data_IF_309160241273
#
_entry.id   IF_309160241273
#
_cell.length_a   1.000
_cell.length_b   1.000
_cell.length_c   1.000
_cell.angle_alpha   90.00
_cell.angle_beta   90.00
_cell.angle_gamma   90.00
#
_symmetry.space_group_name_H-M   'P 1'
#
loop_
_entity.id
_entity.type
_entity.pdbx_description
1 polymer ?
#
# COMPACT_ATOMS: atom_id res chain seq x y z
N UNK A 1 -37.43 9.49 5.21
CA UNK A 1 -37.01 8.04 3.96
C UNK A 1 -38.12 8.11 3.26
N UNK A 2 -37.46 8.46 1.68
CA UNK A 2 -38.73 8.31 0.61
C UNK A 2 -38.40 6.76 0.07
N UNK A 3 -39.63 6.30 0.09
CA UNK A 3 -39.85 5.44 -0.39
C UNK A 3 -40.59 5.54 -1.61
N UNK A 4 -40.67 3.93 -2.60
CA UNK A 4 -41.15 4.28 -4.55
C UNK A 4 -41.61 3.44 -4.31
N UNK A 5 -42.75 3.44 -5.52
CA UNK A 5 -43.82 2.57 -6.02
C UNK A 5 -43.10 1.95 -7.24
N UNK A 6 -43.22 0.80 -8.19
CA UNK A 6 -42.49 -0.35 -8.42
C UNK A 6 -42.09 0.24 -9.64
N UNK A 7 -42.15 1.51 -9.98
CA UNK A 7 -41.75 1.60 -11.43
C UNK A 7 -40.89 3.23 -11.20
N UNK A 8 -40.72 3.75 -9.76
CA UNK A 8 -40.10 4.80 -9.82
C UNK A 8 -38.92 4.79 -8.90
N UNK A 9 -38.18 5.76 -9.14
CA UNK A 9 -36.81 5.36 -8.41
C UNK A 9 -37.61 6.72 -6.97
N UNK A 10 -36.16 6.64 -5.83
CA UNK A 10 -36.46 7.06 -4.59
C UNK A 10 -36.36 8.76 -4.79
N UNK A 11 -35.04 8.81 -5.93
CA UNK A 11 -34.92 10.41 -6.18
C UNK A 11 -34.97 10.54 -8.13
N UNK A 12 -36.35 11.17 -8.57
CA UNK A 12 -35.90 11.31 -10.15
C UNK A 12 -35.29 12.73 -10.52
N UNK A 13 -34.57 12.95 -11.32
CA UNK A 13 -34.26 14.36 -11.39
C UNK A 13 -34.25 14.53 -12.97
N UNK A 14 -34.73 15.73 -13.07
CA UNK A 14 -35.34 16.66 -14.19
C UNK A 14 -34.28 16.93 -15.43
N UNK A 15 -34.65 16.59 -16.69
CA UNK A 15 -33.57 17.15 -17.82
C UNK A 15 -33.20 18.17 -18.01
N UNK A 16 -31.97 18.54 -18.32
CA UNK A 16 -31.28 19.75 -18.31
C UNK A 16 -30.95 20.54 -17.03
N UNK A 17 -31.30 19.92 -15.76
CA UNK A 17 -31.48 20.20 -14.65
C UNK A 17 -29.63 19.81 -13.80
N UNK A 18 -28.69 20.60 -13.25
CA UNK A 18 -28.05 20.12 -12.20
C UNK A 18 -28.26 19.40 -10.93
N UNK A 19 -28.52 18.52 -10.72
CA UNK A 19 -28.64 17.79 -8.84
C UNK A 19 -27.22 17.58 -8.37
N UNK A 20 -27.18 18.48 -7.23
CA UNK A 20 -26.16 17.36 -6.29
C UNK A 20 -26.97 17.30 -4.86
N UNK A 21 -26.21 15.44 -4.85
CA UNK A 21 -26.66 14.53 -3.47
C UNK A 21 -25.64 14.81 -2.87
N UNK A 22 -25.78 15.66 -1.04
CA UNK A 22 -24.47 15.52 -0.60
C UNK A 22 -25.00 14.70 0.96
N UNK A 23 -26.39 13.63 0.75
CA UNK A 23 -26.13 12.81 1.80
C UNK A 23 -27.67 12.70 1.91
N UNK A 24 -28.30 11.59 2.61
CA UNK A 24 -29.22 10.92 2.91
C UNK A 24 -29.64 9.38 3.04
N UNK A 25 -30.92 8.66 3.26
CA UNK A 25 -30.87 7.64 3.10
C UNK A 25 -32.02 7.05 2.38
N UNK A 26 -31.92 6.69 1.05
CA UNK A 26 -32.70 6.64 -0.51
C UNK A 26 -33.39 4.66 -0.41
N UNK A 27 -34.72 4.44 -0.29
CA UNK A 27 -34.36 3.11 -0.41
C UNK A 27 -35.89 2.44 -1.51
N UNK A 28 -35.52 2.06 -2.00
CA UNK A 28 -36.54 1.94 -3.45
C UNK A 28 -36.55 0.12 -3.57
N UNK A 29 -37.78 -0.67 -3.29
CA UNK A 29 -37.46 -1.84 -3.42
C UNK A 29 -38.31 -3.24 -4.34
N UNK A 30 -37.96 -1.90 -5.70
CA UNK A 30 -38.43 -2.29 -6.78
C UNK A 30 -37.86 -1.36 -7.88
N UNK A 31 -36.70 -0.53 -7.91
CA UNK A 31 -35.96 -0.13 -9.19
C UNK A 31 -34.90 0.76 -8.70
N UNK A 32 -34.32 1.22 -9.46
CA UNK A 32 -33.02 1.86 -9.12
C UNK A 32 -33.60 3.11 -7.66
N UNK A 33 -32.31 3.40 -7.12
CA UNK A 33 -33.20 4.13 -5.84
C UNK A 33 -32.77 5.80 -6.22
N UNK A 34 -31.72 6.24 -7.51
CA UNK A 34 -31.76 7.19 -8.15
C UNK A 34 -32.39 6.98 -9.64
N UNK A 35 -32.90 7.63 -10.47
CA UNK A 35 -33.13 7.81 -11.59
C UNK A 35 -32.81 9.20 -12.12
N UNK A 36 -31.79 9.61 -13.02
CA UNK A 36 -31.49 11.08 -13.67
C UNK A 36 -32.15 10.63 -14.91
N UNK A 37 -32.27 12.07 -15.14
CA UNK A 37 -32.57 12.64 -16.83
C UNK A 37 -31.78 13.62 -17.05
N UNK A 38 -30.97 14.65 -16.11
CA UNK A 38 -30.31 15.53 -16.09
C UNK A 38 -28.92 15.13 -16.05
N UNK A 39 -28.04 16.46 -15.40
CA UNK A 39 -26.41 15.56 -15.11
C UNK A 39 -26.91 15.68 -13.11
N UNK A 40 -26.24 14.99 -12.53
CA UNK A 40 -26.54 14.10 -10.82
C UNK A 40 -25.04 14.17 -10.43
N UNK A 41 -24.21 14.74 -9.62
CA UNK A 41 -23.79 14.70 -8.58
C UNK A 41 -23.71 14.05 -7.07
N UNK A 42 -22.96 12.80 -6.82
CA UNK A 42 -23.20 12.33 -5.95
C UNK A 42 -22.25 12.21 -4.56
N UNK A 43 -22.34 13.39 -3.78
CA UNK A 43 -20.93 13.07 -2.65
C UNK A 43 -20.98 12.59 -2.10
N UNK A 44 -22.58 12.03 -1.54
CA UNK A 44 -22.90 11.29 -0.26
C UNK A 44 -24.17 10.60 -0.31
N UNK A 45 -24.27 9.95 1.13
CA UNK A 45 -25.76 9.18 1.36
C UNK A 45 -25.70 7.55 1.02
N UNK A 46 -26.48 7.26 1.45
CA UNK A 46 -27.15 5.70 1.22
C UNK A 46 -28.04 5.35 0.33
N UNK A 47 -28.23 4.30 -0.30
CA UNK A 47 -28.90 4.25 -1.60
C UNK A 47 -29.08 2.97 -1.41
N UNK A 48 -30.67 2.11 -1.21
CA UNK A 48 -30.79 0.87 -1.10
C UNK A 48 -31.45 0.67 -2.21
N UNK A 49 -31.66 -0.57 -3.00
CA UNK A 49 -33.05 -1.26 -4.14
C UNK A 49 -32.29 -2.10 -4.87
N UNK A 50 -33.34 -2.69 -5.62
CA UNK A 50 -32.83 -3.61 -6.71
C UNK A 50 -31.72 -3.16 -7.43
N UNK A 51 -32.10 -1.89 -7.94
CA UNK A 51 -30.76 -1.79 -8.71
C UNK A 51 -30.44 -0.33 -7.91
N UNK A 52 -29.17 0.03 -8.24
CA UNK A 52 -28.15 1.24 -7.39
C UNK A 52 -28.71 2.49 -8.02
N UNK A 53 -28.48 2.97 -9.08
CA UNK A 53 -28.27 3.75 -9.68
C UNK A 53 -28.81 4.17 -11.21
N UNK A 54 -29.64 4.95 -11.89
CA UNK A 54 -30.04 4.47 -13.17
C UNK A 54 -29.45 6.34 -14.25
N UNK A 55 -28.58 6.17 -15.20
CA UNK A 55 -28.83 6.92 -15.97
C UNK A 55 -29.56 7.00 -17.30
N UNK A 56 -30.33 7.92 -17.63
CA UNK A 56 -31.71 8.01 -18.67
C UNK A 56 -31.78 8.98 -19.93
N UNK A 57 -31.55 8.67 -21.15
CA UNK A 57 -32.11 9.51 -21.94
C UNK A 57 -33.55 10.23 -21.62
N UNK A 58 -34.22 10.99 -21.67
CA UNK A 58 -35.23 11.75 -22.11
C UNK A 58 -36.61 12.15 -23.14
N UNK A 59 -37.47 11.92 -22.69
CA UNK A 59 -38.05 11.89 -24.46
C UNK A 59 -37.81 13.13 -24.83
N UNK A 60 -36.66 14.44 -25.01
CA UNK A 60 -36.20 15.57 -25.36
C UNK A 60 -35.09 15.13 -26.12
N UNK A 61 -34.37 14.11 -25.93
CA UNK A 61 -33.06 13.58 -26.19
C UNK A 61 -31.97 13.69 -24.95
N UNK A 62 -32.66 14.10 -24.41
CA UNK A 62 -31.26 15.05 -23.57
C UNK A 62 -30.58 13.56 -22.49
N UNK A 63 -29.36 13.42 -22.84
CA UNK A 63 -28.55 12.51 -21.70
C UNK A 63 -28.59 12.74 -20.74
N UNK A 64 -29.30 11.63 -19.51
CA UNK A 64 -28.63 12.07 -17.99
C UNK A 64 -27.64 11.66 -17.76
N UNK A 65 -26.63 12.10 -16.99
CA UNK A 65 -25.23 11.40 -15.99
C UNK A 65 -25.58 11.50 -15.02
N UNK A 66 -24.64 10.74 -14.28
CA UNK A 66 -23.92 10.51 -12.82
C UNK A 66 -22.77 10.45 -12.72
N UNK A 67 -22.12 11.52 -11.92
CA UNK A 67 -20.82 11.74 -11.53
C UNK A 67 -20.69 11.29 -10.10
N UNK A 68 -19.84 10.24 -9.61
CA UNK A 68 -19.03 10.59 -8.30
C UNK A 68 -18.06 10.50 -8.33
N UNK A 69 -17.53 11.85 -7.25
CA UNK A 69 -16.03 11.76 -7.59
C UNK A 69 -15.30 11.55 -6.89
N UNK A 70 -14.21 12.00 -6.50
CA UNK A 70 -12.76 10.95 -6.01
C UNK A 70 -12.90 11.08 -4.55
N UNK A 71 -13.72 12.47 -3.54
CA UNK A 71 -14.34 12.21 -1.81
C UNK A 71 -15.39 12.08 -1.97
N UNK A 72 -16.28 11.03 -2.64
CA UNK A 72 -17.49 10.81 -2.61
C UNK A 72 -17.71 9.89 -1.74
N UNK A 73 -18.26 10.00 -0.54
CA UNK A 73 -18.75 8.96 0.63
C UNK A 73 -20.02 7.94 0.25
N UNK A 74 -20.57 8.23 -0.48
CA UNK A 74 -21.93 7.48 -1.43
C UNK A 74 -21.76 6.03 -1.04
N UNK A 75 -22.47 5.27 -0.28
CA UNK A 75 -23.03 3.58 -0.44
C UNK A 75 -24.66 3.41 -1.31
N UNK A 76 -23.45 2.12 -2.32
CA UNK A 76 -24.47 1.78 -3.04
C UNK A 76 -25.03 0.25 -2.78
N UNK A 77 -25.53 -0.20 -2.43
CA UNK A 77 -26.33 -1.51 -1.58
C UNK A 77 -27.25 -1.90 -2.71
N UNK A 78 -26.92 -2.44 -4.06
CA UNK A 78 -27.65 -2.95 -4.89
C UNK A 78 -27.91 -4.62 -4.69
N UNK A 79 -29.31 -4.98 -4.96
CA UNK A 79 -29.57 -6.76 -4.99
C UNK A 79 -29.00 -7.25 -5.89
N UNK A 80 -29.50 -6.31 -7.25
CA UNK A 80 -28.88 -6.98 -8.82
C UNK A 80 -27.69 -6.35 -9.56
N UNK A 81 -28.18 -4.97 -9.54
CA UNK A 81 -26.62 -4.28 -10.68
C UNK A 81 -26.85 -2.51 -10.00
N UNK A 82 -25.34 -2.65 -9.98
CA UNK A 82 -25.26 -1.08 -9.18
C UNK A 82 -25.24 0.11 -10.24
N UNK A 83 -25.15 -0.01 -11.54
CA UNK A 83 -25.20 0.99 -12.03
C UNK A 83 -25.80 0.37 -13.44
N UNK A 84 -26.98 1.50 -13.92
CA UNK A 84 -27.90 1.24 -14.91
C UNK A 84 -27.85 1.87 -16.28
N UNK A 85 -27.58 2.12 -17.48
CA UNK A 85 -27.37 2.94 -18.38
C UNK A 85 -28.78 2.79 -19.32
N UNK A 86 -29.33 3.50 -19.46
CA UNK A 86 -30.49 3.53 -20.49
C UNK A 86 -30.49 4.67 -21.61
N UNK A 87 -30.68 3.89 -22.70
CA UNK A 87 -30.92 4.92 -24.52
C UNK A 87 -30.43 3.79 -24.86
N UNK A 88 -29.73 4.11 -26.73
CA UNK A 88 -29.00 3.62 -27.65
C UNK A 88 -27.91 3.96 -27.86
N UNK A 89 -26.92 3.63 -28.59
CA UNK A 89 -25.55 3.77 -28.73
C UNK A 89 -25.50 5.26 -29.22
N UNK A 90 -25.83 5.78 -29.48
CA UNK A 90 -25.47 7.62 -29.40
C UNK A 90 -25.79 8.46 -28.36
N UNK A 91 -27.07 7.54 -27.64
CA UNK A 91 -27.48 8.65 -26.46
C UNK A 91 -27.85 7.97 -24.80
N UNK A 92 -27.27 6.84 -24.94
CA UNK A 92 -27.45 6.20 -23.45
C UNK A 92 -27.12 6.82 -21.99
N UNK A 93 -27.30 7.11 -21.09
CA UNK A 93 -27.15 7.98 -19.91
C UNK A 93 -25.96 7.18 -19.76
N UNK A 94 -25.07 8.07 -19.05
CA UNK A 94 -23.58 7.86 -18.65
C UNK A 94 -23.07 8.08 -17.44
N UNK A 95 -21.92 7.30 -16.71
CA UNK A 95 -21.98 7.25 -15.23
C UNK A 95 -20.39 7.12 -15.19
N UNK A 96 -20.26 8.14 -14.54
CA UNK A 96 -18.76 8.43 -13.65
C UNK A 96 -18.44 7.80 -12.79
N UNK A 97 -17.60 7.19 -12.08
CA UNK A 97 -17.02 6.61 -10.40
C UNK A 97 -15.77 6.92 -10.29
N UNK A 98 -15.64 7.70 -9.38
CA UNK A 98 -14.40 7.87 -9.18
C UNK A 98 -14.39 7.68 -7.39
N UNK A 99 -15.44 7.80 -6.85
CA UNK A 99 -15.31 7.60 -5.41
C UNK A 99 -16.59 6.87 -4.85
N UNK A 100 -17.02 6.87 -3.25
CA UNK A 100 -18.08 5.84 -3.16
C UNK A 100 -17.64 4.45 -3.21
N UNK A 101 -19.10 3.62 -2.39
CA UNK A 101 -18.66 2.24 -2.04
C UNK A 101 -20.47 1.25 -3.09
N UNK A 102 -19.79 0.47 -3.63
CA UNK A 102 -20.82 -0.73 -4.20
C UNK A 102 -20.84 -1.74 -3.73
N UNK A 103 -21.92 -2.12 -3.27
CA UNK A 103 -22.82 -3.63 -3.38
C UNK A 103 -23.06 -4.27 -3.77
N UNK A 104 -23.07 -5.18 -4.65
CA UNK A 104 -23.77 -5.80 -5.92
C UNK A 104 -23.30 -7.19 -6.87
N UNK A 105 -24.45 -7.56 -6.99
CA UNK A 105 -24.13 -9.02 -8.14
C UNK A 105 -23.08 -8.90 -9.41
N UNK A 106 -23.39 -7.66 -10.00
CA UNK A 106 -23.37 -7.14 -11.22
C UNK A 106 -22.63 -5.86 -11.18
N UNK A 107 -21.91 -5.10 -11.88
CA UNK A 107 -21.10 -3.55 -12.09
C UNK A 107 -22.62 -2.62 -13.02
N UNK A 108 -22.55 -2.96 -14.15
CA UNK A 108 -23.45 -2.31 -15.07
C UNK A 108 -24.32 -3.61 -15.98
N UNK A 109 -25.55 -2.69 -16.17
CA UNK A 109 -26.70 -3.42 -16.70
C UNK A 109 -26.65 -2.38 -17.93
N UNK A 110 -27.35 -2.28 -18.97
CA UNK A 110 -27.70 -1.46 -20.26
C UNK A 110 -29.50 -1.67 -20.18
N UNK A 111 -29.95 -0.76 -20.85
CA UNK A 111 -31.30 -1.04 -20.79
C UNK A 111 -31.58 -0.09 -22.67
N UNK A 112 -31.68 -0.87 -23.51
CA UNK A 112 -31.68 -0.23 -24.64
C UNK A 112 -30.90 -0.74 -25.99
N UNK A 113 -30.80 -1.11 -27.07
CA UNK A 113 -30.00 -1.58 -28.34
C UNK A 113 -29.15 -0.55 -28.53
N UNK A 114 -28.01 -1.22 -28.71
CA UNK A 114 -26.63 -0.75 -29.78
C UNK A 114 -25.63 -0.29 -28.42
N UNK A 115 -25.99 -0.50 -27.45
CA UNK A 115 -25.06 0.32 -26.14
C UNK A 115 -23.80 -0.17 -26.14
N UNK A 116 -22.89 0.61 -26.27
CA UNK A 116 -21.46 0.22 -25.98
C UNK A 116 -20.84 0.44 -24.42
N UNK A 117 -20.91 -0.66 -23.45
CA UNK A 117 -20.68 -0.55 -21.92
C UNK A 117 -19.40 0.18 -21.77
N UNK A 118 -18.75 0.02 -22.50
CA UNK A 118 -17.09 1.19 -22.12
C UNK A 118 -17.18 2.32 -22.24
N UNK A 119 -18.42 3.27 -23.44
CA UNK A 119 -18.72 4.47 -23.53
C UNK A 119 -19.38 4.87 -22.51
N UNK A 120 -19.80 4.01 -21.67
CA UNK A 120 -21.65 4.48 -20.65
C UNK A 120 -20.86 4.39 -19.10
N UNK A 121 -20.22 3.69 -19.02
CA UNK A 121 -19.33 3.59 -17.55
C UNK A 121 -18.08 3.58 -17.63
N UNK A 122 -17.29 4.92 -16.98
CA UNK A 122 -16.10 4.83 -16.61
C UNK A 122 -15.82 4.51 -14.68
N UNK A 123 -15.03 3.87 -14.80
CA UNK A 123 -14.53 3.55 -13.32
C UNK A 123 -13.18 3.49 -12.84
N UNK A 124 -12.83 4.97 -12.56
CA UNK A 124 -11.58 5.70 -11.74
C UNK A 124 -11.36 5.80 -10.82
N UNK A 125 -12.41 4.86 -9.43
CA UNK A 125 -12.19 4.98 -7.78
C UNK A 125 -13.51 4.00 -7.65
N UNK A 126 -12.96 4.04 -6.06
CA UNK A 126 -13.92 3.56 -5.24
C UNK A 126 -13.65 1.96 -4.78
N UNK A 127 -14.75 1.67 -3.96
CA UNK A 127 -14.69 -0.02 -3.23
C UNK A 127 -16.45 -0.78 -3.94
N UNK A 128 -15.76 -1.87 -4.81
CA UNK A 128 -17.04 -2.89 -5.48
C UNK A 128 -16.89 -3.90 -5.41
N UNK A 129 -17.53 -4.57 -4.91
CA UNK A 129 -18.26 -5.97 -4.87
C UNK A 129 -18.26 -6.79 -6.06
N UNK A 130 -18.05 -6.53 -7.13
CA UNK A 130 -18.61 -7.31 -8.20
C UNK A 130 -17.55 -6.33 -9.21
N UNK A 131 -16.88 -7.52 -10.08
CA UNK A 131 -15.14 -7.17 -10.52
C UNK A 131 -15.72 -6.07 -11.77
N UNK A 132 -15.30 -4.39 -11.57
CA UNK A 132 -15.69 -3.56 -12.68
C UNK A 132 -14.38 -3.49 -13.65
N UNK A 133 -13.39 -4.43 -13.98
CA UNK A 133 -12.80 -4.74 -14.86
C UNK A 133 -12.60 -4.04 -16.13
N UNK A 134 -14.28 -4.43 -16.27
CA UNK A 134 -14.43 -4.00 -18.09
C UNK A 134 -14.28 -2.87 -18.31
N UNK A 135 -14.81 -1.95 -16.95
CA UNK A 135 -14.83 -0.51 -17.30
C UNK A 135 -13.67 -0.34 -16.61
N UNK A 136 -12.58 -0.33 -16.36
CA UNK A 136 -11.26 0.48 -15.98
C UNK A 136 -10.89 0.93 -16.74
N UNK A 137 -10.66 1.91 -16.90
CA UNK A 137 -9.10 2.40 -18.29
C UNK A 137 -8.24 2.58 -17.43
N UNK A 138 -7.30 2.36 -19.00
CA UNK A 138 -5.36 1.53 -18.51
C UNK A 138 -5.50 2.99 -17.50
N UNK A 139 -4.17 2.20 -16.98
CA UNK A 139 -3.14 3.12 -16.61
C UNK A 139 -4.20 3.46 -14.94
N UNK A 140 -5.15 2.77 -14.80
CA UNK A 140 -5.71 3.02 -13.69
C UNK A 140 -5.31 2.21 -12.27
N UNK A 141 -5.23 2.51 -10.91
CA UNK A 141 -4.63 2.18 -10.31
C UNK A 141 -6.01 1.15 -9.69
N UNK A 142 -5.82 -0.32 -10.00
CA UNK A 142 -6.58 -1.35 -9.56
C UNK A 142 -6.18 -2.64 -8.66
N UNK A 143 -6.90 -3.08 -7.44
CA UNK A 143 -6.66 -3.99 -6.75
C UNK A 143 -7.34 -5.00 -6.62
N UNK A 144 -7.49 -6.09 -6.06
CA UNK A 144 -8.74 -7.50 -5.67
C UNK A 144 -7.80 -7.53 -3.78
N UNK A 145 -8.79 -7.21 -3.46
CA UNK A 145 -8.69 -7.28 -1.80
C UNK A 145 -9.38 -8.70 -1.50
N UNK A 146 -8.95 -9.99 -1.06
CA UNK A 146 -9.26 -10.84 -0.86
C UNK A 146 -9.22 -11.13 1.26
N UNK A 147 -9.91 -10.93 1.74
CA UNK A 147 -10.38 -11.14 3.19
C UNK A 147 -9.87 -13.17 3.65
N UNK A 148 -8.92 -13.11 4.54
CA UNK A 148 -8.84 -13.69 5.31
C UNK A 148 -10.04 -15.41 5.45
N UNK A 149 -11.40 -14.45 5.81
CA UNK A 149 -12.51 -15.37 5.65
C UNK A 149 -13.08 -15.76 4.23
N UNK A 150 -12.32 -15.08 2.84
CA UNK A 150 -12.61 -15.70 1.73
C UNK A 150 -13.65 -14.57 0.81
N UNK A 151 -13.64 -12.81 1.60
CA UNK A 151 -14.41 -12.21 1.04
C UNK A 151 -13.95 -11.61 0.08
N UNK A 152 -14.17 -11.20 -1.07
CA UNK A 152 -13.50 -10.22 -2.25
C UNK A 152 -14.08 -9.11 -2.61
N UNK A 153 -13.03 -7.82 -2.40
CA UNK A 153 -13.88 -6.57 -2.91
C UNK A 153 -12.74 -6.50 -3.96
N UNK A 154 -12.85 -5.04 -4.99
CA UNK A 154 -12.24 -4.70 -5.88
C UNK A 154 -12.40 -3.32 -5.25
N UNK A 155 -10.79 -2.69 -5.40
CA UNK A 155 -10.38 -1.19 -5.05
C UNK A 155 -9.86 -0.17 -6.27
N UNK A 156 -10.72 1.11 -6.54
CA UNK A 156 -9.57 1.51 -7.94
C UNK A 156 -9.32 2.96 -7.24
N UNK A 157 -8.60 3.42 -7.42
CA UNK A 157 -7.66 5.03 -7.24
C UNK A 157 -6.51 4.40 -6.23
N UNK A 158 -5.50 5.23 -6.30
CA UNK A 158 -4.19 5.00 -5.28
C UNK A 158 -4.09 5.38 -4.17
N UNK A 159 -4.90 6.41 -3.73
CA UNK A 159 -5.25 6.85 -2.37
C UNK A 159 -6.49 5.50 -1.74
N UNK A 160 -7.33 4.98 -2.72
CA UNK A 160 -8.00 4.37 -1.64
C UNK A 160 -8.10 2.92 -2.35
N UNK A 161 -7.09 2.69 -2.46
CA UNK A 161 -6.13 1.52 -2.46
C UNK A 161 -4.85 1.61 -0.87
N UNK A 162 -4.41 2.09 -0.97
CA UNK A 162 -3.24 2.47 0.44
C UNK A 162 -4.28 2.59 1.54
N UNK A 163 -5.52 3.29 1.78
CA UNK A 163 -6.44 3.65 2.57
C UNK A 163 -6.95 1.86 3.21
N UNK A 164 -7.26 1.04 1.76
CA UNK A 164 -7.68 -0.09 2.17
C UNK A 164 -6.86 -1.02 2.66
N UNK A 165 -5.28 -0.72 2.24
CA UNK A 165 -4.58 -2.04 2.86
C UNK A 165 -4.32 -1.40 4.08
N UNK A 166 -4.29 -0.37 4.37
CA UNK A 166 -4.25 -0.19 6.33
C UNK A 166 -5.36 -0.52 6.85
N UNK A 167 -6.13 -1.20 6.83
CA UNK A 167 -7.45 -2.15 6.99
C UNK A 167 -7.45 -3.40 7.02
N UNK A 168 -6.11 -3.95 6.09
CA UNK A 168 -5.98 -5.60 5.99
C UNK A 168 -5.63 -5.85 7.07
N UNK A 169 -6.15 -7.64 7.20
CA UNK A 169 -5.81 -7.99 8.94
C UNK A 169 -4.44 -9.22 8.59
N UNK A 170 -4.48 -10.07 9.51
CA UNK A 170 -3.61 -11.21 9.38
C UNK A 170 -3.94 -12.10 8.42
N UNK A 171 -3.22 -12.95 7.40
CA UNK A 171 -3.73 -13.91 6.41
C UNK A 171 -4.83 -13.27 5.13
N UNK A 172 -5.16 -12.03 4.91
CA UNK A 172 -5.35 -11.20 3.99
C UNK A 172 -4.31 -11.38 2.44
N UNK A 173 -5.15 -10.89 1.92
CA UNK A 173 -4.10 -10.76 0.29
C UNK A 173 -4.60 -9.75 -0.46
N UNK A 174 -3.87 -9.22 -1.40
CA UNK A 174 -4.08 -8.37 -1.65
C UNK A 174 -3.45 -8.23 -3.46
N UNK A 175 -3.56 -8.05 -4.27
CA UNK A 175 -3.65 -8.71 -5.85
C UNK A 175 -3.59 -7.05 -6.55
N UNK A 176 -2.28 -6.61 -6.91
CA UNK A 176 -2.30 -5.27 -7.93
C UNK A 176 -2.76 -5.93 -8.88
N UNK A 177 -3.82 -5.19 -10.06
CA UNK A 177 -3.99 -5.68 -10.78
C UNK A 177 -3.82 -4.71 -11.83
N UNK A 178 -3.58 -3.25 -11.91
CA UNK A 178 -2.93 -2.54 -12.47
C UNK A 178 -2.45 -0.94 -11.75
N UNK A 179 -1.16 -0.41 -12.39
CA UNK A 179 -1.08 0.87 -11.87
C UNK A 179 0.18 0.57 -10.78
N UNK A 180 0.84 1.72 -10.70
CA UNK A 180 2.13 1.91 -9.54
C UNK A 180 1.28 2.06 -8.34
N UNK A 181 1.66 1.56 -7.43
CA UNK A 181 1.67 1.13 -6.24
C UNK A 181 2.67 0.93 -4.97
N UNK A 182 2.84 2.24 -3.71
CA UNK A 182 3.31 1.93 -2.74
C UNK A 182 2.44 1.55 -1.65
N UNK A 183 2.47 0.36 -0.76
CA UNK A 183 1.89 0.45 0.20
C UNK A 183 3.44 0.05 1.20
N UNK A 184 3.10 1.34 2.05
CA UNK A 184 3.84 1.76 2.83
C UNK A 184 2.95 0.83 4.41
N UNK A 185 3.39 0.86 5.57
CA UNK A 185 2.55 0.49 6.82
C UNK A 185 2.03 -0.52 6.82
N UNK A 186 2.23 -1.23 6.21
CA UNK A 186 1.43 -2.88 6.06
C UNK A 186 2.13 -3.29 7.41
N UNK A 187 0.78 -4.26 8.03
CA UNK A 187 0.94 -5.21 9.58
C UNK A 187 1.42 -6.28 8.76
N UNK A 188 1.92 -7.50 9.61
CA UNK A 188 2.28 -8.48 9.38
C UNK A 188 1.65 -9.73 8.91
N UNK A 189 1.88 -10.63 8.16
CA UNK A 189 0.62 -11.77 7.63
C UNK A 189 0.38 -11.45 6.28
N UNK A 190 0.17 -10.33 5.42
CA UNK A 190 -0.67 -9.74 4.19
C UNK A 190 0.10 -10.38 3.34
N UNK A 191 -0.47 -10.92 2.32
CA UNK A 191 0.20 -11.36 0.99
C UNK A 191 -0.09 -10.01 0.36
N UNK A 192 0.67 -9.64 -0.21
CA UNK A 192 0.72 -9.04 -1.77
C UNK A 192 1.45 -8.91 -3.01
N UNK A 193 0.49 -9.37 -4.21
CA UNK A 193 0.41 -9.98 -5.25
C UNK A 193 0.80 -8.64 -6.03
N UNK A 194 2.01 -8.45 -7.07
CA UNK A 194 1.73 -7.79 -8.44
C UNK A 194 1.32 -8.74 -9.52
N UNK A 195 0.13 -8.39 -9.97
CA UNK A 195 -0.37 -9.47 -11.60
C UNK A 195 -0.57 -8.46 -12.47
N UNK A 196 -0.23 -7.44 -12.50
CA UNK A 196 -0.34 -6.37 -13.20
C UNK A 196 0.64 -5.71 -13.65
N UNK A 197 0.70 -4.24 -14.92
CA UNK A 197 1.94 -3.84 -14.76
C UNK A 197 1.79 -2.75 -13.86
N UNK A 198 2.88 -2.08 -13.40
CA UNK A 198 2.72 -1.79 -12.74
C UNK A 198 4.18 -1.59 -11.75
N UNK A 199 4.75 -0.11 -10.61
CA UNK A 199 5.84 -0.27 -9.96
C UNK A 199 5.12 -0.75 -8.97
N UNK A 200 5.14 -1.86 -8.32
CA UNK A 200 4.42 -1.83 -6.57
C UNK A 200 5.79 -1.95 -5.86
N UNK A 201 5.77 -1.04 -4.68
CA UNK A 201 6.29 -1.36 -3.33
C UNK A 201 5.64 -1.46 -2.56
N UNK A 202 6.17 -2.46 -1.31
CA UNK A 202 5.62 -2.90 0.11
C UNK A 202 6.36 -2.58 1.08
N UNK A 203 6.08 -2.09 1.74
CA UNK A 203 7.32 -1.62 3.45
C UNK A 203 8.68 -1.38 2.94
N UNK A 204 8.99 -0.94 1.58
CA UNK A 204 10.10 -0.05 0.97
C UNK A 204 10.24 -1.44 -0.12
N UNK A 205 9.77 -2.74 -0.02
CA UNK A 205 10.75 -3.73 -1.23
C UNK A 205 9.68 -3.12 -2.28
N UNK A 206 10.23 -3.66 -3.42
CA UNK A 206 9.43 -4.06 -4.66
C UNK A 206 9.46 -5.19 -4.69
N UNK A 207 8.45 -5.43 -5.62
CA UNK A 207 7.38 -6.39 -6.32
C UNK A 207 7.10 -6.69 -7.22
N UNK A 208 8.20 -7.54 -7.99
CA UNK A 208 8.34 -7.55 -9.55
C UNK A 208 6.92 -8.06 -10.33
N UNK A 209 5.87 -7.44 -11.07
CA UNK A 209 5.13 -8.42 -12.08
C UNK A 209 5.08 -9.87 -12.26
N UNK A 210 4.02 -10.73 -11.92
CA UNK A 210 3.85 -11.97 -11.33
C UNK A 210 4.66 -12.87 -10.26
N UNK A 211 5.07 -11.32 -9.42
CA UNK A 211 5.52 -11.96 -8.00
C UNK A 211 4.60 -11.70 -6.91
N UNK A 212 5.01 -12.23 -5.80
CA UNK A 212 4.26 -11.85 -4.48
C UNK A 212 5.73 -11.61 -3.38
N UNK A 213 5.06 -11.04 -2.21
CA UNK A 213 5.48 -10.90 -1.13
C UNK A 213 4.67 -11.10 -0.03
N UNK A 214 5.25 -11.85 1.25
CA UNK A 214 4.08 -11.92 2.56
C UNK A 214 5.04 -10.97 3.27
N UNK A 215 4.38 -9.81 3.87
CA UNK A 215 4.51 -9.04 4.93
C UNK A 215 5.02 -9.54 6.02
N UNK A 216 5.74 -9.47 6.84
CA UNK A 216 6.67 -9.46 8.16
C UNK A 216 7.58 -9.09 8.80
N UNK A 217 7.16 -8.71 10.37
CA UNK A 217 8.80 -7.96 10.94
C UNK A 217 10.20 -9.30 10.89
N UNK A 218 11.36 -8.00 10.40
CA UNK A 218 12.35 -8.80 9.59
C UNK A 218 13.16 -9.90 11.12
N UNK A 219 12.92 -11.32 11.32
CA UNK A 219 13.70 -11.64 12.06
C UNK A 219 15.52 -11.33 11.79
N UNK A 220 16.27 -10.76 11.69
CA UNK A 220 17.41 -10.52 11.69
C UNK A 220 18.27 -11.59 11.99
N UNK A 221 19.08 -12.64 11.58
CA UNK A 221 20.08 -13.23 11.67
C UNK A 221 21.14 -12.92 10.68
N UNK A 222 22.76 -12.91 11.50
CA UNK A 222 23.75 -12.49 10.81
C UNK A 222 24.24 -14.16 9.88
N UNK A 223 25.04 -13.92 8.68
CA UNK A 223 25.11 -14.84 7.81
C UNK A 223 26.35 -14.76 6.98
N UNK A 224 27.29 -15.41 6.46
CA UNK A 224 28.68 -14.90 6.36
C UNK A 224 30.06 -14.70 6.98
N UNK A 225 29.85 -14.50 8.15
CA UNK A 225 30.86 -13.87 9.09
C UNK A 225 31.97 -14.43 9.62
N UNK A 226 33.25 -13.71 9.90
CA UNK A 226 34.25 -14.70 8.87
C UNK A 226 35.28 -13.91 10.35
N UNK A 227 35.90 -14.55 11.01
CA UNK A 227 37.03 -14.05 11.65
C UNK A 227 38.19 -13.34 10.80
N UNK A 228 38.75 -12.22 10.69
CA UNK A 228 39.85 -11.64 10.24
C UNK A 228 41.03 -12.52 10.70
N UNK A 229 42.10 -12.95 9.99
CA UNK A 229 43.35 -13.99 10.55
C UNK A 229 44.35 -12.64 10.21
N UNK A 230 45.97 -13.12 10.55
CA UNK A 230 46.99 -12.36 9.88
C UNK A 230 47.32 -12.81 8.44
N UNK A 231 46.62 -14.09 7.84
CA UNK A 231 46.53 -14.50 6.37
C UNK A 231 45.50 -13.40 5.63
N UNK A 232 44.51 -13.66 6.16
CA UNK A 232 43.09 -13.30 5.51
C UNK A 232 42.54 -12.47 5.88
N UNK A 233 41.39 -11.59 5.33
CA UNK A 233 41.02 -10.46 6.17
C UNK A 233 39.47 -11.35 6.63
N UNK A 234 38.55 -10.72 7.00
CA UNK A 234 37.44 -11.27 7.66
C UNK A 234 36.48 -10.68 7.06
N UNK A 235 35.40 -10.98 7.54
CA UNK A 235 33.71 -10.21 7.59
C UNK A 235 32.77 -10.40 8.81
N UNK A 236 32.58 -9.25 8.72
CA UNK A 236 31.19 -9.16 9.74
C UNK A 236 30.12 -9.86 9.75
N UNK A 237 29.84 -10.39 8.30
CA UNK A 237 28.06 -10.84 7.93
C UNK A 237 27.40 -10.06 7.84
N UNK A 238 26.61 -10.40 7.02
CA UNK A 238 25.42 -9.91 6.22
C UNK A 238 24.63 -9.86 7.40
N UNK A 239 23.45 -9.30 7.38
CA UNK A 239 21.96 -8.92 7.83
C UNK A 239 20.91 -9.80 6.99
N UNK A 240 20.65 -11.10 7.41
CA UNK A 240 19.63 -11.94 6.88
C UNK A 240 18.20 -11.87 7.37
N UNK A 241 17.11 -11.32 7.28
CA UNK A 241 15.69 -12.16 7.66
C UNK A 241 15.95 -13.64 7.34
N UNK A 242 15.65 -13.88 8.35
CA UNK A 242 15.47 -15.85 8.90
C UNK A 242 14.01 -16.33 7.77
N UNK A 243 12.62 -14.85 7.58
CA UNK A 243 11.81 -15.41 7.20
C UNK A 243 11.47 -15.26 5.35
N UNK A 244 12.54 -13.79 4.74
CA UNK A 244 12.14 -14.25 3.39
C UNK A 244 13.34 -14.57 2.87
N UNK A 245 14.60 -14.46 3.71
CA UNK A 245 15.90 -14.41 3.36
C UNK A 245 16.83 -13.67 2.12
N UNK A 246 16.26 -12.36 2.37
CA UNK A 246 16.75 -10.86 1.89
C UNK A 246 17.51 -10.27 3.00
N UNK A 247 18.86 -10.10 2.20
CA UNK A 247 19.76 -9.68 2.47
C UNK A 247 19.36 -8.00 3.42
N UNK A 248 18.97 -7.44 4.59
CA UNK A 248 18.57 -5.83 5.05
C UNK A 248 20.02 -5.17 5.25
N UNK A 249 20.88 -5.55 5.65
CA UNK A 249 21.93 -4.82 5.73
C UNK A 249 23.47 -5.72 5.82
N UNK A 250 24.33 -5.17 4.25
CA UNK A 250 25.38 -5.81 4.03
C UNK A 250 26.49 -5.52 4.67
N UNK A 251 27.52 -6.83 5.48
CA UNK A 251 28.23 -6.82 6.11
C UNK A 251 29.34 -6.31 5.42
N UNK A 252 30.71 -5.82 6.71
CA UNK A 252 31.92 -4.90 5.71
C UNK A 252 32.75 -5.93 6.27
N UNK A 253 33.89 -5.39 5.40
CA UNK A 253 35.36 -6.09 5.24
C UNK A 253 36.19 -6.25 6.54
N UNK A 254 36.80 -6.97 7.20
CA UNK A 254 38.11 -6.74 8.28
C UNK A 254 38.85 -7.02 7.87
N UNK A 255 40.01 -5.32 8.21
CA UNK A 255 41.14 -6.02 7.83
C UNK A 255 42.29 -7.40 8.64
N UNK A 256 43.06 -7.36 7.55
CA UNK A 256 44.13 -8.72 8.39
C UNK A 256 44.65 -8.20 9.94
N UNK A 257 44.53 -9.33 10.67
CA UNK A 257 45.01 -8.62 12.05
C UNK A 257 46.74 -8.81 11.59
N UNK A 258 47.52 -7.78 12.34
CA UNK A 258 48.73 -7.86 12.59
C UNK A 258 49.47 -9.21 13.26
N UNK A 259 50.49 -9.48 12.95
CA UNK A 259 51.61 -10.89 13.08
C UNK A 259 51.83 -10.43 14.25
N UNK A 260 51.94 -11.56 15.16
CA UNK A 260 52.47 -11.41 16.24
C UNK A 260 53.29 -12.29 16.49
N UNK A 261 54.48 -11.60 16.22
CA UNK A 261 56.16 -12.15 15.98
C UNK A 261 56.80 -12.64 16.96
N UNK A 262 57.50 -14.00 17.29
CA UNK A 262 57.97 -14.32 18.18
C UNK A 262 59.63 -15.40 17.73
N UNK A 263 60.71 -14.99 18.23
CA UNK A 263 61.80 -15.49 17.85
C UNK A 263 61.88 -15.47 16.58
N UNK A 264 61.21 -14.26 15.79
CA UNK A 264 61.53 -14.00 14.05
C UNK A 264 60.57 -14.90 13.51
N UNK A 265 59.93 -15.54 13.60
CA UNK A 265 58.46 -15.98 13.09
C UNK A 265 57.37 -15.37 13.77
N UNK A 266 56.17 -15.48 13.20
CA UNK A 266 54.43 -15.07 13.26
C UNK A 266 53.88 -16.85 14.07
N UNK A 267 54.02 -16.20 15.60
CA UNK A 267 53.21 -17.85 16.28
C UNK A 267 52.10 -18.38 15.56
N UNK A 268 51.24 -17.32 14.41
CA UNK A 268 49.89 -18.20 14.41
C UNK A 268 49.84 -18.60 12.84
N UNK A 269 51.21 -17.67 12.19
CA UNK A 269 51.47 -18.73 10.63
C UNK A 269 52.56 -18.89 9.66
N UNK A 270 53.28 -18.46 10.81
CA UNK A 270 55.05 -19.09 10.37
C UNK A 270 55.43 -17.76 9.72
N UNK A 271 55.15 -17.14 9.36
CA UNK A 271 55.67 -16.16 8.17
C UNK A 271 56.60 -15.21 9.45
N UNK A 272 57.55 -14.61 8.50
CA UNK A 272 59.38 -14.51 8.88
C UNK A 272 58.81 -13.29 9.10
N UNK A 273 59.57 -12.64 10.17
CA UNK A 273 59.40 -11.38 11.05
C UNK A 273 60.57 -10.36 10.05
N UNK A 274 59.70 -8.91 9.37
CA UNK A 274 61.28 -8.63 8.03
C UNK A 274 62.26 -7.82 9.30
N UNK A 275 62.12 -7.58 10.65
CA UNK A 275 63.13 -6.89 11.47
C UNK A 275 63.63 -7.70 12.47
N UNK A 276 63.57 -9.13 12.58
CA UNK A 276 64.16 -9.66 13.68
C UNK A 276 65.38 -9.99 13.10
N UNK A 277 66.19 -9.42 14.23
CA UNK A 277 67.76 -9.56 14.08
C UNK A 277 68.09 -11.02 15.06
N UNK A 278 68.94 -12.26 15.08
CA UNK A 278 68.39 -13.08 15.55
C UNK A 278 69.71 -13.44 16.85
N UNK A 279 70.48 -11.99 17.46
CA UNK A 279 71.60 -12.07 18.38
C UNK A 279 71.14 -12.37 19.60
N UNK A 280 71.77 -13.43 20.30
CA UNK A 280 71.21 -13.88 21.61
C UNK A 280 71.44 -12.97 22.67
N UNK A 281 70.72 -13.76 23.97
CA UNK A 281 70.95 -12.97 25.28
C UNK A 281 72.41 -12.90 25.96
N UNK A 282 73.62 -11.68 26.09
CA UNK A 282 74.03 -11.59 27.22
C UNK A 282 74.25 -10.15 27.97
N UNK A 283 74.19 -9.65 28.94
CA UNK A 283 74.88 -8.93 29.13
C UNK A 283 75.46 -7.21 28.84
N UNK A 284 74.87 -6.39 29.57
CA UNK A 284 76.06 -4.91 29.79
C UNK A 284 76.43 -4.10 28.34
N UNK A 285 75.79 -2.71 28.43
CA UNK A 285 76.37 -1.30 28.81
C UNK A 285 78.17 -1.25 28.25
N UNK A 286 78.31 -0.66 27.78
CA UNK A 286 78.11 1.52 27.91
C UNK A 286 78.46 1.98 26.46
N UNK A 287 77.37 2.85 26.10
CA UNK A 287 77.92 4.67 26.00
C UNK A 287 78.16 5.25 24.91
N UNK A 288 78.25 6.09 24.27
CA UNK A 288 78.50 7.03 23.28
C UNK A 288 77.77 7.21 21.73
N UNK A 289 77.30 8.14 21.57
CA UNK A 289 77.21 9.43 20.60
C UNK A 289 77.30 9.05 19.56
N UNK A 290 76.81 9.57 18.05
CA UNK A 290 75.25 10.48 18.06
C UNK A 290 73.54 9.95 17.40
N UNK A 291 73.10 10.98 16.80
CA UNK A 291 72.53 12.23 17.24
C UNK A 291 70.92 12.36 16.90
N UNK A 292 71.04 13.83 16.55
CA UNK A 292 69.72 14.41 16.28
C UNK A 292 68.45 13.40 15.16
N UNK A 293 67.27 14.04 15.15
CA UNK A 293 66.49 15.33 15.95
C UNK A 293 64.95 15.06 15.78
N UNK A 294 64.68 15.89 17.18
CA UNK A 294 63.11 16.30 17.15
C UNK A 294 61.88 15.46 16.99
N UNK A 295 61.66 15.33 18.52
CA UNK A 295 60.25 15.70 19.38
C UNK A 295 59.51 16.16 18.80
N UNK A 296 58.11 15.78 19.33
CA UNK A 296 57.31 16.53 19.97
C UNK A 296 56.16 15.49 20.12
N UNK A 297 55.15 16.25 21.40
CA UNK A 297 54.47 15.50 22.33
C UNK A 297 54.20 16.34 23.15
N UNK A 298 52.88 16.49 24.31
CA UNK A 298 51.50 15.63 23.01
C UNK A 298 50.46 16.58 22.93
N UNK A 299 49.25 15.63 23.81
CA UNK A 299 48.12 16.20 24.40
C UNK A 299 47.15 15.35 24.29
N UNK A 300 46.45 15.52 25.24
CA UNK A 300 45.73 14.88 26.16
C UNK A 300 43.83 15.28 25.38
N UNK A 301 42.76 14.42 24.93
CA UNK A 301 41.32 14.53 25.00
C UNK A 301 40.82 14.46 26.47
N UNK A 302 40.47 15.96 26.99
CA UNK A 302 39.41 16.21 28.04
C UNK A 302 38.54 17.30 27.36
N UNK A 303 37.11 17.03 27.50
CA UNK A 303 36.39 17.57 28.14
C UNK A 303 34.52 16.88 27.56
N UNK A 304 33.52 17.67 28.18
CA UNK A 304 32.18 18.13 28.00
C UNK A 304 31.67 17.00 27.25
N UNK A 305 29.97 16.73 27.63
CA UNK A 305 29.49 16.93 28.96
C UNK A 305 28.85 18.04 28.84
N UNK A 306 27.56 18.43 27.75
CA UNK A 306 26.39 18.88 27.89
C UNK A 306 24.94 18.39 27.41
N UNK A 307 24.57 18.30 28.76
CA UNK A 307 22.48 17.88 28.39
C UNK A 307 21.92 19.20 27.54
N UNK A 308 20.94 19.12 26.93
CA UNK A 308 19.16 19.75 26.12
C UNK A 308 18.34 19.06 26.32
N UNK A 309 17.53 18.77 27.21
CA UNK A 309 16.35 17.64 27.31
C UNK A 309 15.21 19.07 27.26
N UNK A 310 14.75 19.85 26.41
CA UNK A 310 13.53 20.80 26.15
C UNK A 310 13.33 20.97 24.54
N UNK A 311 12.38 21.53 23.79
CA UNK A 311 11.19 21.19 24.07
C UNK A 311 10.56 21.35 22.76
N UNK A 312 9.29 20.70 22.94
CA UNK A 312 7.93 20.20 23.40
C UNK A 312 7.39 19.16 22.72
N UNK A 313 5.82 18.89 22.96
CA UNK A 313 4.72 17.92 22.24
C UNK A 313 3.68 18.60 21.59
N UNK A 314 3.69 18.55 20.86
CA UNK A 314 1.63 18.70 19.93
C UNK A 314 1.56 17.67 18.58
N UNK A 315 0.73 17.66 17.79
CA UNK A 315 -1.24 17.04 18.45
C UNK A 315 -1.38 16.22 18.15
N UNK A 316 -2.13 15.53 18.89
CA UNK A 316 -3.03 14.12 18.42
C UNK A 316 -4.74 14.43 18.27
N UNK A 317 -5.02 14.71 16.91
CA UNK A 317 -6.09 15.07 16.31
C UNK A 317 -6.42 13.81 15.52
N UNK A 318 -6.68 12.73 15.21
CA UNK A 318 -7.15 12.00 14.66
C UNK A 318 -8.38 10.97 14.61
N UNK A 319 -9.10 11.44 15.49
CA UNK A 319 -10.19 10.27 16.33
C UNK A 319 -11.37 10.10 15.60
N UNK A 320 -11.76 10.41 14.40
CA UNK A 320 -13.12 10.37 14.40
C UNK A 320 -13.50 9.45 12.67
N UNK A 321 -12.41 9.21 11.99
CA UNK A 321 -12.52 8.34 10.87
C UNK A 321 -12.97 6.77 10.91
N UNK A 322 -12.61 6.39 12.25
CA UNK A 322 -12.87 4.95 12.45
C UNK A 322 -14.31 4.35 12.84
N UNK A 323 -15.06 5.20 12.55
CA UNK A 323 -16.71 5.10 12.49
C UNK A 323 -17.13 4.69 11.61
N UNK A 324 -17.06 4.76 10.31
CA UNK A 324 -17.32 4.33 9.00
C UNK A 324 -17.23 2.47 8.89
N UNK A 325 -16.11 2.11 8.91
CA UNK A 325 -15.13 0.93 8.77
C UNK A 325 -16.17 0.26 9.85
N UNK A 326 -16.19 0.51 10.89
CA UNK A 326 -17.02 -0.13 12.02
C UNK A 326 -18.30 -0.05 11.81
N UNK A 327 -19.28 0.07 10.75
CA UNK A 327 -20.66 -0.33 10.93
C UNK A 327 -20.64 -1.58 9.53
N UNK A 328 -19.79 -1.62 8.95
CA UNK A 328 -19.90 -2.99 7.88
C UNK A 328 -19.37 -4.18 8.69
N UNK A 329 -18.31 -4.01 9.32
CA UNK A 329 -17.76 -5.30 10.46
C UNK A 329 -19.18 -5.73 11.14
N UNK A 330 -19.39 -4.30 11.95
CA UNK A 330 -19.91 -4.89 12.87
C UNK A 330 -21.82 -5.76 12.47
N UNK A 331 -22.23 -5.12 11.69
CA UNK A 331 -23.18 -5.34 10.75
C UNK A 331 -22.97 -7.43 11.24
N UNK A 332 -22.37 -7.72 10.43
CA UNK A 332 -22.17 -9.06 10.33
C UNK A 332 -22.59 -10.02 11.44
N UNK A 333 -21.97 -9.34 12.95
CA UNK A 333 -22.22 -10.27 14.08
C UNK A 333 -23.26 -9.67 14.77
N UNK A 334 -24.56 -9.35 14.21
CA UNK A 334 -25.73 -9.45 14.76
C UNK A 334 -26.81 -10.46 14.65
N UNK A 335 -26.49 -11.55 13.46
CA UNK A 335 -27.22 -12.64 12.84
C UNK A 335 -26.55 -13.87 13.74
N UNK A 336 -26.37 -13.75 14.18
CA UNK A 336 -26.04 -15.03 15.12
C UNK A 336 -26.60 -15.41 16.26
N UNK A 337 -27.89 -15.66 16.55
CA UNK A 337 -28.10 -15.94 17.85
C UNK A 337 -29.66 -16.53 17.64
#
# INVERSE_FOLDING_TARGET
MCGCGSYNAAISTAGGVKTVINGGNFTCDSAGAIKTYGETVINGGNFEGKYGVVAQVNSEGKVGSITFPENSTAIVNADQIAFVSSGNADSAGIINVKGGTFTSSKVLGTIGDGVDKSSVLNVTGGIHSADPGEFVPDGTSFAKFTSSEGTEVWVLGKDKIKEAAKNADEGDTIVILSGDIDLSELDNGITVKNEGLGDVVVNGSKVDSGSEILTHAHKLVTKGAKKATCTSEGYTGDKVCEICNQTIEKGKVIAKKAHDYKNGKCAVCGAVDPNYNSTGNSSNENNSTSNDTNISKPNSPDTSDNNNVIIWSLLAVCSIVAMGITVIFCKKRRYIK
#
